data_IF_991443026673
#
_entry.id   IF_991443026673
#
_cell.length_a   1.000
_cell.length_b   1.000
_cell.length_c   1.000
_cell.angle_alpha   90.00
_cell.angle_beta   90.00
_cell.angle_gamma   90.00
#
_symmetry.space_group_name_H-M   'P 1'
#
loop_
_entity.id
_entity.type
_entity.pdbx_description
1 polymer ?
#
# COMPACT_ATOMS: atom_id res chain seq x y z
N UNK A 1 13.55 -18.37 -30.64
CA UNK A 1 13.66 -17.30 -29.51
C UNK A 1 12.23 -17.13 -30.09
N UNK A 2 11.25 -16.59 -30.41
CA UNK A 2 9.76 -16.69 -30.79
C UNK A 2 8.90 -17.54 -29.56
N UNK A 3 9.47 -18.54 -29.46
CA UNK A 3 8.84 -20.24 -28.25
C UNK A 3 9.47 -19.40 -26.83
N UNK A 4 10.86 -18.72 -26.78
CA UNK A 4 10.87 -18.12 -25.33
C UNK A 4 10.48 -17.23 -24.85
N UNK A 5 10.31 -16.08 -26.03
CA UNK A 5 9.83 -14.69 -25.65
C UNK A 5 7.84 -15.58 -25.04
N UNK A 6 7.22 -16.35 -25.82
CA UNK A 6 5.59 -16.72 -25.98
C UNK A 6 6.01 -17.34 -24.72
N UNK A 7 6.95 -18.06 -24.01
CA UNK A 7 6.32 -18.88 -22.48
C UNK A 7 7.00 -17.51 -21.48
N UNK A 8 7.77 -17.10 -21.46
CA UNK A 8 7.68 -15.90 -20.65
C UNK A 8 6.19 -15.45 -20.62
N UNK A 9 6.12 -14.58 -21.22
CA UNK A 9 4.92 -13.72 -21.79
C UNK A 9 3.18 -14.60 -20.83
N UNK A 10 3.26 -16.04 -21.27
CA UNK A 10 2.19 -16.83 -20.77
C UNK A 10 2.87 -17.30 -19.06
N UNK A 11 3.74 -17.43 -18.33
CA UNK A 11 4.40 -17.49 -17.12
C UNK A 11 3.77 -16.43 -16.24
N UNK A 12 4.15 -15.14 -16.96
CA UNK A 12 3.71 -14.13 -16.32
C UNK A 12 2.12 -13.88 -16.24
N UNK A 13 1.91 -13.90 -17.56
CA UNK A 13 0.19 -13.79 -17.63
C UNK A 13 -0.62 -14.72 -16.51
N UNK A 14 -0.15 -15.95 -16.35
CA UNK A 14 -0.63 -17.02 -15.26
C UNK A 14 -0.68 -16.67 -14.50
N UNK A 15 0.61 -15.88 -13.69
CA UNK A 15 1.16 -15.71 -12.26
C UNK A 15 0.40 -14.63 -12.09
N UNK A 16 -0.02 -13.63 -12.74
CA UNK A 16 -0.54 -12.64 -13.00
C UNK A 16 -2.20 -12.96 -12.60
N UNK A 17 -2.74 -13.67 -13.40
CA UNK A 17 -4.08 -13.58 -12.82
C UNK A 17 -4.32 -14.85 -11.55
N UNK A 18 -3.31 -15.59 -11.71
CA UNK A 18 -3.66 -16.23 -10.50
C UNK A 18 -3.45 -15.46 -9.00
N UNK A 19 -2.80 -14.40 -9.02
CA UNK A 19 -2.44 -13.27 -7.83
C UNK A 19 -3.51 -12.67 -7.98
N UNK A 20 -4.34 -12.13 -8.67
CA UNK A 20 -5.26 -11.40 -8.89
C UNK A 20 -6.29 -12.29 -8.37
N UNK A 21 -6.82 -13.33 -8.49
CA UNK A 21 -7.58 -14.33 -7.86
C UNK A 21 -7.61 -14.29 -6.75
N UNK A 22 -6.47 -14.86 -6.11
CA UNK A 22 -5.80 -15.17 -4.70
C UNK A 22 -6.31 -14.12 -3.73
N UNK A 23 -5.82 -12.31 -4.68
CA UNK A 23 -5.60 -11.49 -3.70
C UNK A 23 -7.94 -11.06 -3.52
N UNK A 24 -8.36 -11.26 -4.76
CA UNK A 24 -9.69 -11.45 -4.25
C UNK A 24 -10.43 -12.25 -3.70
N UNK A 25 -9.86 -13.58 -3.06
CA UNK A 25 -10.53 -14.41 -2.18
C UNK A 25 -10.60 -13.34 -0.37
N UNK A 26 -11.65 -13.34 0.04
CA UNK A 26 -12.19 -12.38 0.92
C UNK A 26 -11.92 -10.59 0.73
N UNK A 27 -12.24 -10.72 -0.15
CA UNK A 27 -12.72 -9.61 -1.01
C UNK A 27 -14.24 -8.74 0.05
N UNK A 28 -15.15 -9.40 0.44
CA UNK A 28 -16.35 -8.44 0.90
C UNK A 28 -15.95 -8.90 2.53
N UNK A 29 -14.42 -8.66 2.84
CA UNK A 29 -14.24 -8.84 4.71
C UNK A 29 -14.51 -7.15 4.42
N UNK A 30 -14.72 -6.86 6.19
CA UNK A 30 -14.43 -5.10 6.29
C UNK A 30 -13.45 -4.44 5.90
N UNK A 31 -13.91 -3.57 5.83
CA UNK A 31 -12.21 -2.50 5.51
C UNK A 31 -11.63 -2.55 6.79
N UNK A 32 -9.85 -2.19 6.67
CA UNK A 32 -9.06 -1.80 7.60
C UNK A 32 -9.40 -0.27 8.10
N UNK A 33 -8.83 -0.13 9.07
CA UNK A 33 -8.91 1.33 9.95
C UNK A 33 -8.39 2.32 8.90
N UNK A 34 -7.67 2.69 8.09
CA UNK A 34 -6.75 3.42 7.37
C UNK A 34 -7.54 3.50 5.92
N UNK A 35 -8.34 2.31 5.15
CA UNK A 35 -9.16 2.03 4.41
C UNK A 35 -10.58 2.92 4.62
N UNK A 36 -11.07 2.25 5.70
CA UNK A 36 -12.46 2.73 5.89
C UNK A 36 -12.30 4.31 6.45
N UNK A 37 -11.07 5.00 6.93
CA UNK A 37 -11.00 6.34 7.00
C UNK A 37 -10.69 6.67 5.76
N UNK A 38 -10.07 6.69 4.73
CA UNK A 38 -9.91 6.95 3.32
C UNK A 38 -11.40 7.02 2.66
N UNK A 39 -12.22 5.96 2.61
CA UNK A 39 -13.28 5.49 1.92
C UNK A 39 -14.37 6.85 2.98
N UNK A 40 -14.34 7.12 4.56
CA UNK A 40 -15.21 7.91 4.69
C UNK A 40 -14.91 9.53 4.34
N UNK A 41 -13.85 9.74 4.35
CA UNK A 41 -12.89 11.39 4.23
C UNK A 41 -12.89 11.72 2.51
N UNK A 42 -12.62 10.80 1.58
CA UNK A 42 -12.30 11.37 0.51
C UNK A 42 -12.73 10.07 -0.79
N UNK A 43 -13.73 9.50 0.07
CA UNK A 43 -14.76 8.64 -1.71
C UNK A 43 -16.20 8.87 -1.24
N UNK A 44 -16.46 8.83 0.07
CA UNK A 44 -17.80 9.13 0.19
C UNK A 44 -18.21 10.15 0.64
N UNK A 45 -17.99 10.83 -0.28
CA UNK A 45 -18.09 12.68 -0.10
C UNK A 45 -18.96 13.02 -0.92
N UNK A 46 -19.34 14.13 -1.08
CA UNK A 46 -20.49 15.05 -1.88
C UNK A 46 -19.28 15.64 -3.61
N UNK A 47 -17.89 15.85 -3.36
CA UNK A 47 -17.61 16.66 -4.52
C UNK A 47 -16.30 15.31 -4.44
N UNK A 48 -15.85 15.32 -5.62
CA UNK A 48 -14.39 14.80 -6.26
C UNK A 48 -13.40 15.22 -6.14
N UNK A 49 -13.05 16.57 -5.88
CA UNK A 49 -11.93 17.47 -5.60
C UNK A 49 -11.85 17.03 -3.86
N UNK A 50 -12.18 16.64 -3.07
CA UNK A 50 -12.30 16.10 -1.90
C UNK A 50 -10.92 14.68 -1.88
N UNK A 51 -10.46 13.80 -2.88
CA UNK A 51 -9.92 13.07 -3.00
C UNK A 51 -8.40 13.94 -3.03
N UNK A 52 -8.16 15.55 -3.43
CA UNK A 52 -7.39 16.16 -3.11
C UNK A 52 -6.91 17.52 -2.14
N UNK A 53 -7.96 16.90 -1.29
CA UNK A 53 -8.14 18.14 -0.06
C UNK A 53 -7.51 17.07 1.47
N UNK A 54 -7.36 18.56 2.11
CA UNK A 54 -7.38 17.79 3.23
C UNK A 54 -8.74 18.01 3.90
N UNK A 55 -9.51 17.16 4.82
CA UNK A 55 -10.64 16.98 5.13
C UNK A 55 -10.92 16.43 5.90
N UNK A 56 -10.96 16.56 7.63
CA UNK A 56 -12.66 16.05 8.54
C UNK A 56 -13.55 16.34 8.34
N UNK A 57 -14.02 14.87 7.38
CA UNK A 57 -15.60 15.38 7.08
C UNK A 57 -16.20 14.80 8.03
N UNK A 58 -15.85 14.90 9.81
CA UNK A 58 -16.38 14.54 10.55
C UNK A 58 -16.07 15.87 11.79
N UNK A 59 -17.11 16.36 12.35
CA UNK A 59 -17.06 17.77 12.77
C UNK A 59 -16.74 17.85 14.32
N UNK A 60 -16.52 16.89 14.47
CA UNK A 60 -15.56 16.41 16.28
C UNK A 60 -14.19 16.45 16.13
N UNK A 61 -13.93 16.51 14.36
CA UNK A 61 -12.19 15.79 14.57
C UNK A 61 -11.48 16.61 14.11
N UNK A 62 -10.53 17.65 14.90
CA UNK A 62 -9.65 18.55 14.45
C UNK A 62 -8.80 17.92 13.07
N UNK A 63 -8.66 18.74 12.01
CA UNK A 63 -7.91 19.10 10.80
C UNK A 63 -6.72 18.22 11.31
N UNK A 64 -6.01 18.46 12.29
CA UNK A 64 -4.88 18.15 12.66
C UNK A 64 -4.56 16.26 13.04
N UNK A 65 -5.47 15.83 13.60
CA UNK A 65 -5.73 14.47 13.62
C UNK A 65 -6.48 13.92 12.37
N UNK A 66 -6.53 14.25 11.38
CA UNK A 66 -6.92 13.30 10.14
C UNK A 66 -5.93 13.10 9.64
N UNK A 67 -6.50 11.63 9.26
CA UNK A 67 -5.48 11.17 8.34
C UNK A 67 -5.30 11.60 6.98
N UNK A 68 -4.21 12.21 6.65
CA UNK A 68 -4.08 12.51 5.07
C UNK A 68 -4.32 11.87 4.51
N UNK A 69 -4.31 11.99 2.93
CA UNK A 69 -4.98 11.07 1.57
C UNK A 69 -3.46 11.19 1.29
N UNK A 70 -2.49 10.13 1.56
CA UNK A 70 -1.45 10.32 0.49
C UNK A 70 -1.93 9.04 -0.58
N UNK A 71 -2.86 9.04 -0.71
CA UNK A 71 -3.28 8.01 -2.07
C UNK A 71 -4.25 8.78 -2.76
N UNK A 72 -4.22 9.58 -3.12
CA UNK A 72 -5.17 10.49 -4.27
C UNK A 72 -5.73 9.53 -5.47
N UNK A 73 -4.45 8.99 -6.09
CA UNK A 73 -5.26 8.54 -7.46
C UNK A 73 -5.88 7.56 -7.22
N UNK A 74 -6.08 6.68 -5.98
CA UNK A 74 -6.88 5.55 -6.10
C UNK A 74 -8.20 5.96 -5.50
N UNK A 75 -8.01 6.92 -4.02
CA UNK A 75 -8.91 7.59 -3.90
C UNK A 75 -10.15 8.64 -4.97
N UNK A 76 -9.71 9.18 -5.91
CA UNK A 76 -10.06 9.42 -7.15
C UNK A 76 -10.86 8.76 -7.79
N UNK A 77 -9.97 7.80 -8.12
CA UNK A 77 -10.74 6.35 -9.29
C UNK A 77 -12.07 5.62 -7.88
N UNK A 78 -11.83 5.67 -6.89
CA UNK A 78 -12.32 4.81 -6.10
C UNK A 78 -13.92 6.32 -5.53
N UNK A 79 -13.70 7.69 -5.98
CA UNK A 79 -14.82 8.32 -6.16
C UNK A 79 -15.78 8.23 -7.09
N UNK A 80 -15.23 8.00 -8.43
CA UNK A 80 -15.58 8.31 -9.60
C UNK A 80 -16.71 7.02 -9.20
N UNK A 81 -16.08 5.81 -8.82
CA UNK A 81 -17.08 4.19 -8.71
C UNK A 81 -18.06 4.72 -7.64
N UNK A 82 -17.83 5.36 -7.01
CA UNK A 82 -18.68 5.73 -5.90
C UNK A 82 -20.03 6.64 -6.22
N UNK A 83 -19.59 7.70 -6.68
CA UNK A 83 -20.68 8.71 -7.49
C UNK A 83 -21.33 8.09 -8.76
N UNK A 84 -20.88 7.22 -9.59
CA UNK A 84 -21.48 6.39 -10.81
C UNK A 84 -22.73 5.25 -9.77
N UNK A 85 -22.48 4.82 -8.65
CA UNK A 85 -22.96 3.73 -8.09
C UNK A 85 -23.53 3.76 -7.07
N UNK A 86 -23.63 4.56 -6.14
CA UNK A 86 -23.75 4.98 -4.85
C UNK A 86 -23.26 3.57 -3.89
N UNK A 87 -22.35 2.80 -4.41
CA UNK A 87 -22.06 1.53 -3.53
C UNK A 87 -20.71 1.75 -2.46
N UNK A 88 -21.03 0.79 -1.28
CA UNK A 88 -20.20 1.00 -0.02
C UNK A 88 -19.69 -1.01 -0.63
N UNK A 89 -19.91 -1.62 -1.73
CA UNK A 89 -19.47 -3.11 -1.49
C UNK A 89 -18.01 -3.43 -1.56
N UNK A 90 -17.07 -3.98 -0.36
CA UNK A 90 -16.01 -3.58 -0.76
C UNK A 90 -15.35 -4.09 -1.38
N UNK A 91 -15.87 -5.18 -2.11
CA UNK A 91 -15.33 -5.57 -3.41
C UNK A 91 -14.96 -5.03 -4.60
N UNK A 92 -15.75 -4.15 -4.67
CA UNK A 92 -16.08 -2.86 -5.90
C UNK A 92 -14.63 -2.24 -5.80
N UNK A 93 -14.14 -2.11 -4.36
CA UNK A 93 -12.77 -1.05 -4.07
C UNK A 93 -11.54 -2.04 -3.92
N UNK A 94 -11.58 -2.95 -3.85
CA UNK A 94 -10.51 -3.98 -3.70
C UNK A 94 -10.08 -4.71 -5.32
N UNK A 95 -11.49 -4.50 -6.21
CA UNK A 95 -10.92 -4.71 -7.40
C UNK A 95 -9.53 -3.95 -8.11
N UNK A 96 -9.85 -2.90 -8.16
CA UNK A 96 -8.34 -2.42 -8.73
C UNK A 96 -7.02 -2.43 -8.03
N UNK A 97 -6.72 -2.37 -6.79
CA UNK A 97 -5.42 -2.74 -5.98
C UNK A 97 -5.10 -4.35 -6.16
N UNK A 98 -6.52 -4.73 -6.37
CA UNK A 98 -5.85 -6.40 -6.63
C UNK A 98 -5.57 -6.78 -7.74
N UNK A 99 -6.23 -5.79 -8.92
CA UNK A 99 -5.64 -6.02 -10.60
C UNK A 99 -4.34 -5.70 -10.45
N UNK A 100 -3.65 -4.50 -10.22
CA UNK A 100 -2.38 -3.69 -10.19
C UNK A 100 -1.59 -4.68 -9.69
N UNK A 101 -1.85 -5.51 -8.44
CA UNK A 101 -1.15 -6.44 -8.06
C UNK A 101 -0.65 -7.38 -9.19
N UNK A 102 -1.86 -8.01 -9.51
CA UNK A 102 -1.73 -8.94 -9.96
C UNK A 102 -1.14 -9.06 -11.75
N UNK A 103 -1.26 -7.53 -12.18
CA UNK A 103 -0.57 -6.79 -12.95
C UNK A 103 1.12 -6.87 -12.85
N UNK A 104 1.40 -5.91 -11.65
CA UNK A 104 2.83 -6.00 -11.02
C UNK A 104 3.52 -7.68 -11.10
N UNK A 105 2.96 -8.24 -10.27
CA UNK A 105 3.53 -9.99 -10.29
C UNK A 105 4.03 -10.16 -11.81
N UNK A 106 2.70 -10.24 -12.52
CA UNK A 106 2.43 -10.52 -13.85
C UNK A 106 3.82 -10.19 -15.17
N UNK A 107 3.86 -8.56 -14.95
CA UNK A 107 4.91 -8.07 -15.82
C UNK A 107 6.31 -8.03 -15.08
N UNK A 108 6.22 -8.52 -14.20
CA UNK A 108 7.70 -8.27 -13.32
C UNK A 108 7.80 -10.01 -13.48
N UNK A 109 7.42 -10.57 -13.78
CA UNK A 109 7.76 -12.48 -13.93
C UNK A 109 7.81 -12.21 -15.24
N UNK A 110 6.97 -11.76 -15.92
CA UNK A 110 7.62 -11.91 -18.04
C UNK A 110 8.65 -11.14 -18.15
N UNK A 111 9.16 -10.22 -17.52
CA UNK A 111 10.37 -9.68 -17.14
C UNK A 111 11.63 -9.97 -17.10
N UNK A 112 11.11 -10.58 -16.02
CA UNK A 112 12.50 -11.10 -15.31
C UNK A 112 12.58 -12.97 -16.18
N UNK A 113 11.77 -13.42 -16.71
CA UNK A 113 11.64 -14.52 -17.39
C UNK A 113 12.38 -14.68 -18.42
N UNK A 114 12.21 -13.29 -18.85
CA UNK A 114 13.02 -13.46 -20.38
C UNK A 114 14.10 -12.66 -20.32
N UNK A 115 14.86 -12.53 -18.95
CA UNK A 115 16.44 -11.80 -18.85
C UNK A 115 17.04 -13.01 -18.35
N UNK A 116 16.45 -13.76 -17.00
CA UNK A 116 17.09 -14.71 -16.19
C UNK A 116 16.39 -16.18 -16.33
N UNK A 117 15.92 -16.52 -17.45
CA UNK A 117 15.38 -17.91 -17.69
C UNK A 117 14.06 -18.15 -16.83
N UNK A 118 13.12 -18.76 -17.11
CA UNK A 118 11.70 -19.00 -17.14
C UNK A 118 11.69 -18.96 -15.29
N UNK A 119 12.58 -20.13 -14.93
CA UNK A 119 12.41 -20.85 -13.63
C UNK A 119 13.26 -19.39 -12.90
N UNK A 120 13.85 -18.48 -13.04
CA UNK A 120 14.40 -17.37 -12.27
C UNK A 120 12.93 -16.43 -12.17
N UNK A 121 12.48 -15.92 -13.29
CA UNK A 121 11.35 -14.82 -13.46
C UNK A 121 10.07 -15.78 -12.84
N UNK A 122 10.17 -16.56 -13.02
CA UNK A 122 8.67 -17.03 -12.11
C UNK A 122 9.07 -17.95 -11.07
N UNK A 123 10.02 -17.98 -10.35
CA UNK A 123 10.33 -17.95 -8.44
C UNK A 123 10.68 -16.41 -8.31
N UNK A 124 10.65 -15.21 -8.54
CA UNK A 124 10.64 -13.97 -8.10
C UNK A 124 9.06 -13.45 -8.53
N UNK A 125 8.77 -14.19 -9.35
CA UNK A 125 6.55 -13.65 -9.54
C UNK A 125 6.43 -14.43 -8.20
N UNK A 126 6.86 -15.36 -8.15
CA UNK A 126 5.85 -16.28 -6.95
C UNK A 126 6.45 -15.35 -5.32
N UNK A 127 7.71 -14.87 -5.14
CA UNK A 127 8.40 -14.09 -4.24
C UNK A 127 6.98 -12.90 -4.01
N UNK A 128 7.44 -11.97 -5.21
CA UNK A 128 6.53 -10.82 -5.16
C UNK A 128 5.22 -11.30 -4.87
N UNK A 129 4.20 -11.99 -5.06
CA UNK A 129 3.27 -12.55 -4.69
C UNK A 129 3.00 -13.06 -3.92
N UNK A 130 3.62 -13.69 -2.62
CA UNK A 130 3.32 -14.44 -1.61
C UNK A 130 4.28 -13.21 -0.40
N UNK A 131 4.81 -12.15 -0.79
CA UNK A 131 5.61 -11.52 0.27
C UNK A 131 4.48 -10.60 1.09
N UNK A 132 4.79 -10.88 2.38
CA UNK A 132 3.37 -10.46 3.01
C UNK A 132 3.11 -8.90 2.90
N UNK A 133 4.05 -7.67 3.05
CA UNK A 133 4.23 -6.51 2.81
C UNK A 133 3.58 -6.22 1.39
N UNK A 134 3.66 -6.86 0.57
CA UNK A 134 2.72 -6.64 -0.78
C UNK A 134 1.88 -7.39 -0.79
N UNK A 135 1.10 -8.31 -0.47
CA UNK A 135 0.02 -9.35 -0.41
C UNK A 135 -1.12 -8.28 0.58
N UNK A 136 -0.56 -7.77 2.32
CA UNK A 136 -1.40 -7.06 2.81
C UNK A 136 -1.88 -5.36 2.16
N UNK A 137 -0.70 -5.02 2.03
CA UNK A 137 -0.84 -3.50 0.85
C UNK A 137 -1.36 -3.58 -0.59
N UNK A 138 -1.45 -4.79 -0.91
CA UNK A 138 -2.17 -4.94 -2.57
C UNK A 138 -3.91 -5.46 -1.85
N UNK A 139 -4.00 -5.56 -0.91
CA UNK A 139 -5.74 -6.16 -0.69
C UNK A 139 -6.72 -5.14 -0.11
N UNK A 140 -5.56 -4.24 -0.06
CA UNK A 140 -6.39 -2.91 0.54
C UNK A 140 -7.13 -1.78 -0.03
N UNK A 141 -7.83 -1.14 0.53
CA UNK A 141 -8.58 0.24 -0.56
C UNK A 141 -6.95 1.33 -0.54
N UNK A 142 -6.00 1.03 -0.69
CA UNK A 142 -4.84 2.12 -1.26
C UNK A 142 -3.96 1.88 -2.38
N UNK A 143 -3.28 2.85 -2.50
CA UNK A 143 -3.19 3.37 -4.07
C UNK A 143 -1.15 2.77 -3.95
N UNK A 144 -1.07 1.56 -2.98
CA UNK A 144 0.60 1.15 -2.96
C UNK A 144 0.60 0.16 -3.92
N UNK A 145 -0.36 -0.69 -4.72
CA UNK A 145 -0.04 -1.85 -5.86
C UNK A 145 -0.42 -0.96 -7.03
N UNK A 146 -1.03 -0.18 -7.10
CA UNK A 146 -0.58 1.19 -8.45
C UNK A 146 0.73 2.03 -8.30
N UNK A 147 1.31 2.48 -7.22
CA UNK A 147 2.60 2.48 -7.39
C UNK A 147 3.45 1.68 -7.44
N UNK A 148 3.17 0.44 -7.03
CA UNK A 148 4.26 -0.86 -7.36
C UNK A 148 4.33 -1.21 -8.74
N UNK A 149 3.21 -1.32 -9.74
CA UNK A 149 2.69 -1.50 -11.12
C UNK A 149 3.66 -0.39 -11.74
N UNK A 150 3.37 0.88 -11.40
CA UNK A 150 3.59 1.86 -12.26
C UNK A 150 5.36 2.36 -12.20
N UNK A 151 5.93 1.61 -10.72
CA UNK A 151 7.62 1.93 -10.77
C UNK A 151 7.65 0.54 -11.89
N UNK A 152 7.24 -0.59 -12.14
CA UNK A 152 7.60 -1.48 -12.60
C UNK A 152 7.21 -1.11 -13.90
N UNK A 153 6.19 -0.55 -14.58
CA UNK A 153 6.24 -0.54 -15.95
C UNK A 153 7.27 0.82 -16.40
N UNK A 154 7.15 1.53 -15.77
CA UNK A 154 8.04 2.92 -15.43
C UNK A 154 9.57 2.48 -15.57
N UNK A 155 9.86 1.91 -15.02
CA UNK A 155 11.65 0.92 -14.91
C UNK A 155 11.30 0.44 -16.18
N UNK A 156 10.79 -0.44 -16.96
CA UNK A 156 10.57 -1.28 -18.07
C UNK A 156 10.65 0.12 -19.04
N UNK A 157 10.12 0.97 -19.02
CA UNK A 157 10.06 2.05 -20.27
C UNK A 157 10.97 2.74 -20.42
N UNK A 158 11.46 3.11 -19.15
CA UNK A 158 13.19 4.00 -19.51
C UNK A 158 14.18 2.98 -19.48
N UNK A 159 14.64 2.22 -19.42
CA UNK A 159 15.63 1.15 -18.68
C UNK A 159 15.42 -0.05 -19.92
N UNK A 160 16.97 -0.43 -20.90
CA UNK A 160 16.69 -0.81 -21.81
C UNK A 160 17.25 -2.37 -20.87
N UNK A 161 15.86 -3.10 -21.03
CA UNK A 161 16.11 -5.12 -20.55
C UNK A 161 16.98 -5.51 -22.04
N UNK A 162 18.20 -5.95 -21.10
CA UNK A 162 19.20 -6.56 -22.10
C UNK A 162 18.59 -8.09 -22.83
N UNK A 163 18.84 -8.07 -23.84
CA UNK A 163 17.94 -8.84 -24.84
C UNK A 163 17.92 -8.79 -26.57
N UNK A 164 16.89 -7.55 -27.01
CA UNK A 164 16.46 -7.67 -28.21
C UNK A 164 16.20 -6.10 -28.25
N UNK A 165 16.10 -4.86 -27.38
CA UNK A 165 15.77 -3.22 -27.46
C UNK A 165 16.76 -2.82 -27.40
N UNK A 166 18.15 -2.83 -27.14
CA UNK A 166 19.39 -2.43 -26.95
C UNK A 166 20.13 -1.31 -27.99
N UNK A 167 19.34 -1.42 -28.99
CA UNK A 167 19.43 -0.55 -30.44
C UNK A 167 18.98 1.25 -30.36
N UNK A 168 17.59 0.88 -30.20
CA UNK A 168 16.58 2.68 -30.55
C UNK A 168 16.70 2.91 -29.31
N UNK A 169 17.41 4.36 -29.46
CA UNK A 169 16.52 5.98 -28.29
C UNK A 169 15.09 5.32 -28.25
N UNK A 170 15.04 5.69 -26.89
CA UNK A 170 13.32 6.16 -26.73
C UNK A 170 12.68 6.42 -27.52
N UNK A 171 12.32 6.35 -28.46
CA UNK A 171 11.13 7.16 -29.20
C UNK A 171 10.23 8.51 -28.14
N UNK A 172 9.88 9.04 -28.84
CA UNK A 172 9.12 10.41 -28.18
C UNK A 172 8.12 10.13 -27.24
N UNK A 173 7.26 8.90 -27.78
CA UNK A 173 5.69 8.08 -27.48
C UNK A 173 6.33 7.78 -25.75
N UNK A 174 7.42 7.09 -26.29
CA UNK A 174 7.74 6.23 -25.17
C UNK A 174 8.06 7.00 -23.47
N UNK A 175 8.82 8.42 -23.48
CA UNK A 175 8.90 9.05 -22.72
C UNK A 175 7.63 10.04 -22.25
N UNK A 176 6.76 10.03 -23.33
CA UNK A 176 5.27 10.55 -22.52
C UNK A 176 4.65 9.50 -21.62
N UNK A 177 4.74 7.90 -22.52
CA UNK A 177 4.25 7.23 -21.52
C UNK A 177 5.11 7.20 -20.01
N UNK A 178 6.42 7.50 -20.20
CA UNK A 178 7.01 6.96 -19.10
C UNK A 178 6.77 8.04 -17.77
N UNK A 179 6.38 9.53 -18.41
CA UNK A 179 5.94 10.60 -18.09
C UNK A 179 4.95 10.51 -16.83
N UNK A 180 3.70 9.86 -18.24
CA UNK A 180 2.70 9.36 -17.48
C UNK A 180 2.33 8.33 -16.41
N UNK A 181 3.32 7.39 -16.89
CA UNK A 181 3.10 6.33 -16.03
C UNK A 181 3.79 6.78 -14.22
N UNK A 182 5.00 7.32 -14.40
CA UNK A 182 5.47 7.64 -12.96
C UNK A 182 4.89 8.69 -12.26
N UNK A 183 4.47 10.16 -13.16
CA UNK A 183 3.49 10.73 -12.24
C UNK A 183 2.23 10.02 -11.74
N UNK A 184 1.61 8.64 -12.31
CA UNK A 184 0.62 8.43 -11.83
C UNK A 184 0.97 7.18 -10.71
N UNK A 185 1.91 6.72 -10.39
CA UNK A 185 2.94 6.01 -9.75
C UNK A 185 2.95 7.25 -8.41
N UNK A 186 3.36 7.97 -8.35
CA UNK A 186 3.50 9.09 -7.55
C UNK A 186 2.47 9.59 -6.80
N UNK A 187 1.33 9.97 -8.06
CA UNK A 187 -0.07 10.26 -7.15
C UNK A 187 -0.78 9.08 -6.86
N UNK A 188 -0.22 7.76 -6.71
CA UNK A 188 -0.57 6.71 -6.37
C UNK A 188 0.02 6.38 -4.83
N UNK A 189 0.91 7.15 -4.78
CA UNK A 189 1.75 7.11 -3.63
C UNK A 189 2.97 7.64 -3.92
N UNK A 190 2.93 9.01 -3.02
CA UNK A 190 4.38 10.27 -3.21
C UNK A 190 5.44 9.35 -2.60
N UNK A 191 5.51 8.06 -2.26
CA UNK A 191 6.51 7.37 -2.41
C UNK A 191 7.58 6.51 -3.36
N UNK A 192 6.76 6.61 -4.42
CA UNK A 192 7.24 5.97 -5.34
C UNK A 192 7.79 7.33 -6.27
N UNK A 193 8.15 8.28 -5.48
CA UNK A 193 8.95 9.81 -5.67
C UNK A 193 10.73 8.78 -5.32
N UNK A 194 10.94 8.34 -4.31
CA UNK A 194 12.05 7.62 -4.56
C UNK A 194 12.60 6.64 -5.92
N UNK A 195 11.83 5.88 -6.41
CA UNK A 195 11.81 5.03 -7.71
C UNK A 195 12.13 6.08 -8.99
N UNK A 196 11.74 7.09 -8.85
CA UNK A 196 11.84 8.64 -10.34
C UNK A 196 13.57 9.01 -9.81
N UNK A 197 13.58 8.87 -8.28
CA UNK A 197 15.20 9.47 -7.98
C UNK A 197 16.38 8.34 -7.99
N UNK A 198 15.68 7.09 -7.86
CA UNK A 198 16.52 5.79 -8.35
C UNK A 198 16.76 6.22 -9.90
N UNK A 199 16.13 6.14 -10.98
CA UNK A 199 16.08 6.28 -12.22
C UNK A 199 17.04 7.47 -12.88
N UNK A 200 16.83 8.66 -11.75
CA UNK A 200 18.12 9.94 -12.30
C UNK A 200 18.94 9.31 -11.80
N UNK A 201 19.72 8.50 -10.78
CA UNK A 201 20.58 8.35 -10.33
C UNK A 201 21.70 7.31 -11.30
N UNK A 202 20.88 6.28 -11.38
CA UNK A 202 20.91 5.27 -12.51
C UNK A 202 21.44 6.01 -13.72
N UNK A 203 20.86 7.21 -14.31
CA UNK A 203 21.13 7.45 -15.82
C UNK A 203 22.52 8.28 -15.57
N UNK A 204 22.54 8.89 -14.51
CA UNK A 204 23.72 9.98 -14.33
C UNK A 204 24.86 8.84 -14.27
N UNK A 205 25.14 7.80 -13.53
CA UNK A 205 26.09 6.89 -13.65
C UNK A 205 26.67 6.62 -14.65
N UNK A 206 25.86 6.68 -16.11
CA UNK A 206 25.34 5.86 -17.49
C UNK A 206 26.44 6.82 -18.46
N UNK A 207 25.73 7.44 -18.40
CA UNK A 207 25.60 8.23 -19.83
C UNK A 207 25.16 10.25 -19.10
N UNK A 208 26.13 10.92 -19.27
CA UNK A 208 25.68 12.76 -19.00
C UNK A 208 24.63 12.94 -20.46
N UNK A 209 24.66 12.73 -21.66
CA UNK A 209 23.54 13.24 -22.53
C UNK A 209 22.35 12.51 -22.63
N UNK A 210 22.26 11.57 -21.92
CA UNK A 210 20.98 11.32 -21.63
C UNK A 210 20.08 11.95 -20.70
N UNK A 211 20.70 12.47 -20.11
CA UNK A 211 20.06 13.28 -18.74
C UNK A 211 19.07 14.43 -19.29
N UNK A 212 19.52 14.96 -20.29
CA UNK A 212 19.01 16.83 -20.76
C UNK A 212 18.01 15.87 -21.90
N UNK A 213 17.75 14.76 -22.38
CA UNK A 213 16.45 14.06 -22.98
C UNK A 213 15.66 13.70 -21.85
N UNK A 214 16.13 12.92 -20.67
CA UNK A 214 14.57 12.21 -19.99
C UNK A 214 14.31 13.47 -19.19
N UNK A 215 15.02 14.58 -18.91
CA UNK A 215 14.69 15.83 -18.15
C UNK A 215 13.34 16.07 -18.45
N UNK A 216 12.77 16.06 -19.62
CA UNK A 216 11.18 16.52 -19.61
C UNK A 216 10.09 15.60 -19.32
N UNK A 217 10.81 14.37 -19.16
CA UNK A 217 9.92 13.29 -18.82
C UNK A 217 10.28 12.73 -17.19
N UNK A 218 11.08 13.28 -16.91
CA UNK A 218 11.18 13.48 -15.26
C UNK A 218 10.46 14.44 -14.65
N UNK A 219 10.56 16.13 -15.28
CA UNK A 219 9.97 16.56 -14.94
C UNK A 219 8.25 16.86 -15.19
N UNK A 220 7.79 15.93 -16.32
CA UNK A 220 6.31 15.90 -16.31
C UNK A 220 6.11 14.72 -15.51
N UNK A 221 6.50 13.50 -15.05
CA UNK A 221 6.96 13.42 -13.87
C UNK A 221 6.36 13.47 -12.51
N UNK A 222 7.36 14.38 -12.21
CA UNK A 222 7.21 15.56 -11.23
C UNK A 222 6.06 15.97 -11.15
N UNK A 223 5.69 16.36 -11.91
CA UNK A 223 4.75 17.55 -12.50
C UNK A 223 3.31 16.88 -11.98
N UNK A 224 3.16 16.11 -12.40
CA UNK A 224 1.77 15.09 -12.68
C UNK A 224 1.58 14.81 -11.20
N UNK A 225 2.58 13.92 -10.30
CA UNK A 225 2.73 13.27 -9.00
C UNK A 225 2.54 14.12 -8.08
N UNK A 226 3.19 14.71 -8.20
CA UNK A 226 3.43 16.22 -7.30
C UNK A 226 2.26 17.24 -7.07
N UNK A 227 1.79 18.15 -8.67
CA UNK A 227 0.49 18.87 -8.42
C UNK A 227 -0.88 18.15 -8.18
N UNK A 228 -0.96 16.83 -7.83
CA UNK A 228 -1.91 15.79 -7.78
C UNK A 228 -1.62 16.02 -6.09
N UNK A 229 -0.69 16.03 -5.67
CA UNK A 229 -0.56 15.90 -3.77
C UNK A 229 -0.28 17.37 -3.27
N UNK A 230 -0.06 18.29 -4.17
CA UNK A 230 0.28 19.51 -3.45
C UNK A 230 -0.53 20.27 -2.52
N UNK A 231 -1.91 20.64 -2.76
CA UNK A 231 -2.77 21.20 -2.28
C UNK A 231 -2.93 20.40 -0.78
N UNK A 232 -2.47 19.19 -0.50
CA UNK A 232 -2.20 18.09 0.84
C UNK A 232 -1.36 18.88 1.73
N UNK A 233 -0.22 18.50 0.77
CA UNK A 233 1.13 19.09 0.87
C UNK A 233 1.24 20.15 1.44
N UNK A 234 1.00 21.08 1.06
CA UNK A 234 0.97 22.87 1.39
C UNK A 234 -0.26 22.82 2.27
N UNK A 235 -1.46 22.31 2.69
CA UNK A 235 -2.68 22.55 3.86
C UNK A 235 -1.81 22.04 4.52
N UNK A 236 -1.57 20.32 4.89
CA UNK A 236 -0.57 20.34 6.39
C UNK A 236 0.39 20.64 6.83
N UNK A 237 1.54 21.49 5.87
CA UNK A 237 2.52 21.67 6.53
C UNK A 237 2.06 23.32 6.72
N UNK A 238 1.00 24.06 6.53
CA UNK A 238 0.83 25.23 6.53
C UNK A 238 -0.51 25.14 8.16
N UNK A 239 -1.12 24.14 8.53
CA UNK A 239 -2.06 23.96 8.99
C UNK A 239 -1.38 23.19 10.56
N UNK A 240 -0.72 22.38 10.24
CA UNK A 240 -0.23 21.29 11.11
C UNK A 240 1.18 21.19 11.75
N UNK A 241 1.75 22.08 10.94
CA UNK A 241 3.54 21.85 10.37
C UNK A 241 3.77 20.53 9.91
N UNK A 242 5.51 20.53 10.79
CA UNK A 242 5.65 19.15 10.21
C UNK A 242 5.16 17.93 11.26
N UNK A 243 4.84 16.79 10.63
CA UNK A 243 4.85 16.09 11.58
C UNK A 243 5.22 15.75 12.92
N UNK A 244 4.17 15.67 14.01
CA UNK A 244 4.57 15.15 15.28
C UNK A 244 6.20 14.43 15.19
N UNK A 245 6.82 14.56 15.47
CA UNK A 245 8.37 13.46 15.97
C UNK A 245 8.18 12.62 16.60
N UNK A 246 8.39 11.35 15.91
CA UNK A 246 8.53 10.26 17.11
C UNK A 246 9.63 9.14 16.12
N UNK A 247 11.03 9.21 16.64
CA UNK A 247 11.72 8.49 16.39
C UNK A 247 10.96 6.86 16.82
N UNK A 248 11.29 6.27 15.61
CA UNK A 248 10.87 4.78 15.52
C UNK A 248 12.40 3.88 15.05
N UNK A 249 12.94 3.42 16.41
CA UNK A 249 14.07 3.01 16.35
C UNK A 249 14.59 1.99 15.63
N UNK A 250 13.96 0.98 15.66
CA UNK A 250 13.91 -0.29 14.58
C UNK A 250 13.27 -0.30 13.32
N UNK A 251 12.65 0.95 12.66
CA UNK A 251 12.23 1.32 11.72
C UNK A 251 13.26 0.98 10.52
N UNK A 252 14.51 0.42 10.19
CA UNK A 252 15.74 0.62 9.23
C UNK A 252 15.52 -1.34 9.13
N UNK A 253 15.52 -1.68 9.98
CA UNK A 253 15.54 -3.23 10.36
C UNK A 253 14.70 -3.64 9.96
N UNK A 254 13.06 -2.84 10.58
CA UNK A 254 12.37 -3.61 10.46
C UNK A 254 12.06 -3.60 8.59
N UNK A 255 11.94 -2.29 8.26
CA UNK A 255 11.89 -2.26 6.33
C UNK A 255 12.70 -3.41 5.82
N UNK A 256 13.96 -3.78 6.17
CA UNK A 256 14.15 -4.75 5.79
C UNK A 256 14.02 -6.25 6.14
N UNK A 257 13.16 -6.34 7.31
CA UNK A 257 12.90 -7.54 7.58
C UNK A 257 11.20 -7.73 6.78
N UNK A 258 10.65 -7.08 6.46
CA UNK A 258 9.31 -6.86 6.01
C UNK A 258 9.79 -6.95 4.13
N UNK A 259 10.47 -6.09 3.72
CA UNK A 259 11.06 -6.08 2.03
C UNK A 259 11.03 -7.69 2.07
N UNK A 260 11.42 -9.18 3.05
CA UNK A 260 12.11 -10.81 3.00
C UNK A 260 11.07 -11.19 3.35
N UNK A 261 9.91 -10.64 3.50
CA UNK A 261 8.92 -11.63 4.38
C UNK A 261 8.42 -11.77 5.36
N UNK A 262 8.95 -10.49 6.29
CA UNK A 262 8.16 -10.41 7.84
C UNK A 262 6.48 -10.22 7.94
N UNK A 263 5.48 -10.39 8.87
CA UNK A 263 6.38 -11.30 9.91
C UNK A 263 6.47 -12.53 9.86
N UNK A 264 6.35 -13.32 8.89
CA UNK A 264 6.74 -14.69 8.74
C UNK A 264 8.41 -14.88 8.93
N UNK A 265 8.65 -15.03 10.21
CA UNK A 265 10.28 -15.78 10.31
C UNK A 265 10.85 -16.64 9.16
N UNK A 266 9.93 -17.77 8.78
CA UNK A 266 10.60 -18.61 8.27
C UNK A 266 10.85 -18.03 6.84
N UNK A 267 9.99 -17.45 5.90
CA UNK A 267 10.26 -16.80 4.90
C UNK A 267 11.68 -15.59 5.09
N UNK A 268 11.99 -14.86 6.35
CA UNK A 268 12.56 -14.14 6.37
C UNK A 268 14.09 -14.72 6.52
N UNK A 269 14.13 -15.84 7.11
CA UNK A 269 15.58 -16.50 6.78
C UNK A 269 15.83 -16.72 5.39
N UNK A 270 15.11 -17.48 4.40
CA UNK A 270 15.05 -18.22 3.29
C UNK A 270 15.14 -16.84 2.32
N UNK A 271 14.34 -16.25 2.22
CA UNK A 271 14.49 -14.92 1.35
C UNK A 271 15.77 -13.67 1.97
N UNK A 272 15.99 -13.42 2.81
CA UNK A 272 16.68 -12.93 2.91
C UNK A 272 18.35 -13.19 2.62
N UNK A 273 19.12 -14.38 2.35
CA UNK A 273 19.69 -15.43 1.78
C UNK A 273 19.82 -15.21 0.78
N UNK A 274 18.53 -15.48 0.03
CA UNK A 274 18.45 -15.43 -1.88
C UNK A 274 18.40 -13.90 -2.09
N UNK A 275 18.35 -12.96 -1.50
CA UNK A 275 18.32 -11.40 -1.83
C UNK A 275 20.02 -11.47 -1.70
N UNK A 276 20.46 -11.53 -0.40
CA UNK A 276 21.64 -11.27 -0.02
C UNK A 276 22.88 -12.03 -1.51
N UNK A 277 22.14 -13.10 -1.98
CA UNK A 277 23.03 -13.68 -2.61
C UNK A 277 22.69 -13.34 -4.21
N UNK A 278 21.22 -12.50 -4.30
CA UNK A 278 21.66 -11.63 -5.63
C UNK A 278 21.85 -10.21 -5.51
N UNK A 279 22.31 -9.75 -4.47
CA UNK A 279 23.19 -8.48 -4.41
C UNK A 279 24.21 -8.86 -4.57
N UNK A 280 25.11 -9.75 -4.08
CA UNK A 280 26.32 -10.49 -4.44
C UNK A 280 26.27 -10.43 -5.89
N UNK A 281 25.56 -11.27 -6.47
CA UNK A 281 25.46 -11.44 -7.79
C UNK A 281 25.96 -10.13 -8.98
N UNK A 282 25.49 -9.10 -8.36
CA UNK A 282 24.76 -7.54 -8.93
C UNK A 282 26.45 -6.90 -8.50
N UNK A 283 27.28 -7.23 -7.14
CA UNK A 283 28.29 -6.36 -6.61
C UNK A 283 29.12 -5.18 -7.57
N UNK A 284 29.31 -6.07 -9.13
CA UNK A 284 30.06 -5.43 -9.53
C UNK A 284 28.87 -4.12 -10.73
N UNK A 285 27.82 -3.97 -10.61
CA UNK A 285 26.72 -2.96 -11.46
C UNK A 285 27.08 -1.95 -10.66
N UNK A 286 27.24 -0.97 -10.99
CA UNK A 286 27.33 0.46 -10.44
C UNK A 286 25.69 0.69 -9.70
N UNK A 287 25.29 0.67 -10.59
CA UNK A 287 23.91 1.18 -10.40
C UNK A 287 22.98 0.49 -9.39
N UNK A 288 23.72 -0.83 -8.96
CA UNK A 288 22.96 -1.42 -8.22
C UNK A 288 23.02 -0.54 -6.38
N UNK A 289 24.56 -0.14 -6.46
CA UNK A 289 25.11 0.71 -5.14
C UNK A 289 24.26 2.54 -5.61
N UNK A 290 24.24 2.66 -6.57
CA UNK A 290 23.59 3.68 -6.67
C UNK A 290 22.31 4.12 -6.34
N UNK A 291 21.43 2.97 -6.60
CA UNK A 291 20.54 2.84 -6.03
C UNK A 291 19.97 2.35 -4.36
N UNK A 292 20.53 1.97 -4.51
CA UNK A 292 21.00 1.17 -2.95
C UNK A 292 21.11 2.69 -1.99
N UNK A 293 22.42 3.42 -2.43
CA UNK A 293 22.73 4.85 -1.84
C UNK A 293 21.62 5.65 -1.94
N UNK A 294 20.71 6.27 -2.81
CA UNK A 294 19.54 6.77 -3.00
C UNK A 294 18.52 6.51 -1.95
N UNK A 295 18.26 5.04 -1.94
CA UNK A 295 17.04 4.66 -1.04
C UNK A 295 17.74 4.59 0.27
N UNK A 296 18.88 4.31 0.65
CA UNK A 296 19.46 4.44 2.10
C UNK A 296 19.35 6.31 2.31
N UNK A 297 20.01 7.19 1.54
CA UNK A 297 19.83 8.44 1.92
C UNK A 297 17.98 9.57 2.50
N UNK A 298 17.73 8.62 1.31
CA UNK A 298 15.97 8.80 1.96
C UNK A 298 15.31 8.07 3.04
N UNK A 299 15.88 6.95 3.38
CA UNK A 299 15.46 6.47 4.33
C UNK A 299 16.49 7.14 5.46
N UNK A 300 17.57 7.34 5.64
CA UNK A 300 18.09 8.52 6.55
C UNK A 300 17.48 9.61 6.89
N UNK A 301 16.98 10.45 5.99
CA UNK A 301 16.39 11.63 5.83
C UNK A 301 15.27 11.28 6.74
N UNK A 302 14.60 10.64 6.13
CA UNK A 302 13.00 10.22 6.86
C UNK A 302 13.01 9.78 8.27
N UNK A 303 13.96 8.69 8.62
CA UNK A 303 13.76 8.37 9.98
C UNK A 303 14.95 9.17 11.17
N UNK A 304 15.99 9.73 10.37
CA UNK A 304 16.95 10.53 11.14
C UNK A 304 16.46 12.55 11.45
N UNK A 305 16.04 12.69 10.26
CA UNK A 305 15.71 14.14 10.14
C UNK A 305 14.54 14.48 10.54
N UNK A 306 13.35 13.80 9.82
CA UNK A 306 12.00 14.34 9.55
C UNK A 306 11.35 13.14 10.99
N UNK A 307 11.65 12.23 11.07
CA UNK A 307 11.11 11.03 11.99
C UNK A 307 9.17 11.25 12.41
N UNK A 308 8.83 10.70 11.23
CA UNK A 308 7.26 11.40 11.03
C UNK A 308 6.82 10.41 12.28
N UNK A 309 5.69 10.45 13.13
CA UNK A 309 5.32 9.40 13.84
C UNK A 309 4.88 8.26 13.79
N UNK A 310 4.18 8.49 12.08
CA UNK A 310 3.87 7.01 11.20
C UNK A 310 4.48 6.75 10.16
N UNK A 311 6.00 6.57 10.29
CA UNK A 311 7.08 6.12 9.37
C UNK A 311 6.96 4.48 9.58
N UNK A 312 5.99 3.96 8.41
CA UNK A 312 5.83 2.18 8.43
C UNK A 312 6.59 1.77 6.84
N UNK A 313 7.18 0.98 7.34
CA UNK A 313 7.32 0.18 6.37
C UNK A 313 6.84 0.01 5.02
N UNK A 314 5.50 0.21 5.21
CA UNK A 314 4.49 -0.35 3.95
C UNK A 314 4.89 1.03 3.08
N UNK A 315 5.18 2.23 3.18
CA UNK A 315 5.40 2.95 1.95
C UNK A 315 6.71 2.99 1.38
N UNK A 316 7.70 1.96 1.45
CA UNK A 316 8.39 1.28 0.50
C UNK A 316 7.90 0.19 -0.21
N UNK A 317 6.66 -0.38 -0.27
CA UNK A 317 6.38 -1.46 -1.03
C UNK A 317 7.07 -1.81 -2.31
N UNK A 318 7.06 -0.70 -2.87
CA UNK A 318 7.34 -0.38 -4.65
C UNK A 318 9.05 -1.18 -4.94
N UNK A 319 9.59 -1.23 -3.25
CA UNK A 319 10.89 -1.98 -3.48
C UNK A 319 10.80 -3.51 -3.54
N UNK A 320 9.57 -4.30 -2.86
CA UNK A 320 9.39 -5.25 -3.32
C UNK A 320 9.79 -6.31 -4.52
N UNK A 321 9.31 -5.50 -5.66
CA UNK A 321 9.63 -6.03 -6.89
C UNK A 321 11.03 -6.14 -7.15
N UNK A 322 11.61 -5.01 -6.69
CA UNK A 322 13.10 -4.83 -6.77
C UNK A 322 14.41 -6.04 -6.14
N UNK A 323 13.41 -6.48 -4.60
CA UNK A 323 13.95 -7.68 -4.14
C UNK A 323 13.74 -8.75 -5.28
N UNK A 324 12.62 -8.99 -5.52
CA UNK A 324 12.08 -9.88 -6.86
C UNK A 324 13.38 -10.17 -7.68
N UNK A 325 13.72 -8.85 -8.32
CA UNK A 325 15.06 -8.90 -9.21
C UNK A 325 16.18 -9.93 -8.77
N UNK A 326 16.38 -8.87 -7.51
CA UNK A 326 17.47 -9.86 -6.64
C UNK A 326 17.35 -11.21 -6.54
N UNK A 327 16.40 -11.66 -6.49
CA UNK A 327 16.40 -13.71 -6.16
C UNK A 327 16.57 -14.05 -7.48
N UNK A 328 15.52 -13.15 -8.59
CA UNK A 328 16.05 -14.20 -10.03
C UNK A 328 17.54 -13.59 -10.32
N UNK A 329 17.98 -12.52 -10.42
CA UNK A 329 19.57 -13.06 -10.20
C UNK A 329 20.14 -14.02 -10.00
N UNK A 330 20.08 -14.43 -8.07
CA UNK A 330 20.65 -15.53 -7.99
C UNK A 330 20.18 -16.66 -7.92
N UNK A 331 18.74 -16.87 -8.56
CA UNK A 331 18.71 -18.35 -8.92
C UNK A 331 18.91 -18.60 -10.27
N UNK A 332 19.13 -17.36 -11.29
CA UNK A 332 20.01 -17.58 -12.56
C UNK A 332 21.36 -18.17 -12.40
N UNK A 333 21.99 -17.71 -11.61
CA UNK A 333 23.25 -17.95 -10.92
C UNK A 333 23.65 -20.09 -10.53
N UNK A 334 22.29 -19.63 -9.18
CA UNK A 334 22.16 -20.57 -8.48
C UNK A 334 20.97 -21.30 -8.69
N UNK A 335 20.36 -22.56 -9.76
CA UNK A 335 18.99 -22.93 -9.82
C UNK A 335 18.75 -23.48 -8.43
N UNK A 336 19.52 -23.98 -7.54
CA UNK A 336 19.28 -24.82 -6.21
C UNK A 336 18.47 -24.01 -5.31
N UNK A 337 18.83 -22.36 -5.58
CA UNK A 337 18.14 -21.61 -4.76
C UNK A 337 16.47 -21.63 -5.15
N UNK A 338 15.35 -22.50 -6.22
CA UNK A 338 14.28 -22.23 -6.41
C UNK A 338 13.60 -22.44 -5.54
N UNK A 339 13.60 -24.32 -5.22
CA UNK A 339 12.87 -24.42 -3.67
C UNK A 339 13.22 -23.74 -3.14
N UNK A 340 14.45 -23.18 -2.22
CA UNK A 340 13.81 -22.34 -1.18
C UNK A 340 13.13 -21.16 -1.45
N UNK A 341 13.00 -20.38 -2.68
CA UNK A 341 12.04 -19.54 -2.69
C UNK A 341 10.23 -19.90 -2.47
N UNK A 342 10.21 -21.49 -3.56
CA UNK A 342 8.75 -21.80 -3.51
C UNK A 342 8.71 -21.94 -1.31
N UNK A 343 9.08 -23.05 -1.17
CA UNK A 343 9.02 -23.30 0.32
C UNK A 343 9.34 -21.65 1.32
N UNK A 344 9.79 -20.79 1.00
CA UNK A 344 9.22 -19.25 1.66
C UNK A 344 7.92 -18.95 1.33
N UNK A 345 7.90 -19.14 0.02
CA UNK A 345 6.44 -18.69 -0.49
C UNK A 345 5.29 -19.48 0.00
N UNK A 346 5.16 -20.89 0.40
CA UNK A 346 4.22 -21.55 0.57
C UNK A 346 4.17 -21.20 2.55
N UNK A 347 5.21 -21.23 2.97
CA UNK A 347 5.18 -20.62 4.59
C UNK A 347 4.67 -19.40 4.61
N UNK A 348 5.16 -18.27 3.62
CA UNK A 348 4.21 -17.11 3.70
C UNK A 348 2.76 -16.81 3.94
N UNK A 349 2.42 -17.77 2.50
CA UNK A 349 1.04 -17.86 2.18
C UNK A 349 0.36 -18.85 3.13
N UNK A 350 0.73 -19.74 3.71
CA UNK A 350 0.07 -20.78 4.83
C UNK A 350 0.14 -19.18 6.36
N UNK A 351 1.10 -18.89 6.82
CA UNK A 351 0.82 -17.71 7.56
C UNK A 351 -0.14 -16.96 7.07
N UNK A 352 -0.58 -16.75 6.00
CA UNK A 352 -1.49 -15.20 6.09
C UNK A 352 -2.38 -15.71 6.03
N UNK A 353 -3.19 -17.26 5.89
CA UNK A 353 -3.94 -17.80 5.09
C UNK A 353 -5.11 -17.10 6.21
N UNK A 354 -4.88 -17.34 7.71
CA UNK A 354 -6.43 -17.03 8.30
C UNK A 354 -6.51 -15.37 7.70
N UNK A 355 -5.65 -14.82 7.64
CA UNK A 355 -6.05 -13.35 7.73
C UNK A 355 -6.70 -12.84 6.18
N UNK A 356 -6.80 -13.91 5.11
CA UNK A 356 -7.25 -13.53 4.13
C UNK A 356 -8.76 -13.58 4.45
N UNK A 357 -9.83 -13.96 4.83
CA UNK A 357 -11.22 -13.96 5.20
C UNK A 357 -11.88 -13.76 6.12
N UNK A 358 -10.87 -12.82 7.34
CA UNK A 358 -11.06 -12.31 8.51
C UNK A 358 -10.84 -10.68 8.39
N UNK A 359 -12.30 -10.11 9.23
CA UNK A 359 -12.54 -8.86 9.10
C UNK A 359 -11.27 -8.26 9.98
N UNK A 360 -10.58 -7.50 9.69
CA UNK A 360 -9.79 -6.59 10.12
C UNK A 360 -10.22 -5.92 11.65
N UNK A 361 -11.34 -5.00 11.02
CA UNK A 361 -12.52 -4.41 12.32
C UNK A 361 -13.97 -4.82 12.40
N UNK A 362 -14.37 -4.95 13.41
CA UNK A 362 -16.07 -5.40 13.01
C UNK A 362 -16.83 -4.00 12.43
N UNK A 363 -16.49 -3.47 11.56
CA UNK A 363 -17.57 -2.26 11.17
C UNK A 363 -18.89 -2.67 10.86
N UNK A 364 -18.99 -3.35 9.60
CA UNK A 364 -20.58 -3.96 9.49
C UNK A 364 -21.43 -4.13 10.30
N UNK A 365 -21.01 -4.91 11.83
CA UNK A 365 -20.96 -5.68 12.65
C UNK A 365 -21.40 -4.38 13.86
N UNK A 366 -20.42 -3.73 13.81
CA UNK A 366 -20.75 -2.26 14.60
C UNK A 366 -21.78 -1.26 14.30
N UNK A 367 -21.76 -1.35 12.89
CA UNK A 367 -22.50 -0.24 11.61
C UNK A 367 -24.52 -0.44 12.40
N UNK A 368 -24.52 -2.33 12.64
CA UNK A 368 -26.06 -2.98 12.39
C UNK A 368 -26.47 -2.45 13.70
N UNK A 369 -25.26 -2.74 14.83
CA UNK A 369 -25.42 -2.84 16.22
C UNK A 369 -26.48 -1.07 16.31
N UNK A 370 -25.32 -0.04 15.68
CA UNK A 370 -25.81 1.40 15.81
C UNK A 370 -27.21 1.41 15.36
N UNK A 371 -27.70 0.67 13.74
CA UNK A 371 -28.77 0.55 12.98
C UNK A 371 -30.11 0.02 14.12
N UNK A 372 -29.72 -0.79 15.07
CA UNK A 372 -30.80 -1.88 15.77
C UNK A 372 -31.05 -1.16 17.01
N UNK A 373 -29.89 -0.27 17.67
CA UNK A 373 -30.52 0.51 18.85
C UNK A 373 -31.20 1.77 18.33
N UNK A 374 -30.66 2.39 17.38
CA UNK A 374 -32.29 3.15 16.76
C UNK A 374 -33.12 2.62 16.54
N UNK A 375 -33.37 1.41 15.60
CA UNK A 375 -34.75 1.04 15.46
C UNK A 375 -35.28 0.78 16.73
N UNK A 376 -34.80 0.61 17.90
CA UNK A 376 -35.36 0.12 19.50
C UNK A 376 -35.74 1.39 19.98
N UNK A 377 -35.54 2.86 19.30
CA UNK A 377 -35.80 3.91 20.21
C UNK A 377 -34.64 4.38 20.65
N UNK A 378 -33.97 4.03 21.44
CA UNK A 378 -32.46 4.48 21.87
C UNK A 378 -31.22 4.93 20.98
N UNK A 379 -30.54 5.71 21.74
CA UNK A 379 -29.50 6.48 21.06
C UNK A 379 -27.79 5.79 21.02
N UNK A 380 -27.62 5.69 20.00
CA UNK A 380 -26.42 4.57 19.60
C UNK A 380 -24.90 5.82 19.76
N UNK A 381 -23.98 5.26 20.57
CA UNK A 381 -23.18 6.37 20.72
C UNK A 381 -21.43 5.61 20.14
N UNK A 382 -20.44 6.66 19.91
CA UNK A 382 -19.49 6.12 19.37
C UNK A 382 -18.73 6.93 19.91
N UNK A 383 -17.52 6.41 20.67
CA UNK A 383 -16.18 6.92 21.24
C UNK A 383 -15.23 7.69 20.21
N UNK A 384 -15.12 9.03 20.57
CA UNK A 384 -14.23 9.60 19.67
C UNK A 384 -12.79 9.29 18.55
N UNK A 385 -13.03 9.60 17.70
CA UNK A 385 -11.72 8.55 16.69
C UNK A 385 -12.36 7.43 16.22
N UNK A 386 -13.46 7.13 16.46
CA UNK A 386 -13.40 5.37 16.03
C UNK A 386 -14.61 6.06 14.91
N UNK A 387 -15.23 7.35 15.28
CA UNK A 387 -16.28 7.51 13.86
C UNK A 387 -15.58 7.65 12.69
N UNK A 388 -14.28 8.61 12.41
CA UNK A 388 -13.69 8.11 11.47
C UNK A 388 -13.89 6.94 10.39
N UNK A 389 -13.55 5.85 10.77
CA UNK A 389 -14.06 4.72 10.46
C UNK A 389 -15.25 3.84 10.46
N UNK A 390 -16.10 3.86 11.11
CA UNK A 390 -17.91 3.90 11.16
C UNK A 390 -18.55 4.20 10.23
N UNK A 391 -18.02 5.41 9.88
CA UNK A 391 -18.44 6.60 8.49
C UNK A 391 -18.44 5.85 7.65
N UNK A 392 -17.36 5.06 7.14
CA UNK A 392 -17.77 4.43 6.10
C UNK A 392 -18.83 3.03 5.62
N UNK A 393 -19.73 3.26 7.09
CA UNK A 393 -20.58 2.33 6.82
C UNK A 393 -21.94 2.44 7.33
N UNK A 394 -21.96 3.26 7.82
CA UNK A 394 -23.07 4.38 8.98
C UNK A 394 -23.14 5.40 9.77
N UNK A 395 -24.22 6.59 9.10
CA UNK A 395 -23.97 8.27 9.75
C UNK A 395 -24.55 8.37 10.59
N UNK A 396 -25.49 7.37 11.32
CA UNK A 396 -26.07 7.72 12.23
C UNK A 396 -25.60 7.37 13.50
N UNK A 397 -25.00 8.19 14.30
CA UNK A 397 -24.72 7.78 15.59
C UNK A 397 -24.33 9.01 16.68
N UNK A 398 -24.40 9.28 17.61
CA UNK A 398 -23.62 10.75 18.28
C UNK A 398 -22.33 10.26 18.45
N UNK A 399 -21.10 11.19 18.56
CA UNK A 399 -19.90 11.38 18.94
C UNK A 399 -19.67 11.49 20.35
N UNK A 400 -19.19 10.70 21.14
CA UNK A 400 -18.54 10.70 22.62
C UNK A 400 -16.93 11.45 22.42
N UNK A 401 -16.82 12.79 23.08
CA UNK A 401 -15.53 13.07 23.46
C UNK A 401 -14.98 13.43 24.55
N UNK A 402 -16.19 13.22 25.60
CA UNK A 402 -15.90 13.65 26.96
C UNK A 402 -17.07 12.03 27.54
N UNK A 403 -16.99 12.14 28.72
CA UNK A 403 -17.41 11.33 29.77
C UNK A 403 -18.81 12.12 30.58
N UNK A 404 -18.74 13.09 30.25
CA UNK A 404 -20.45 13.83 30.43
C UNK A 404 -21.53 13.28 29.52
N UNK A 405 -21.30 13.36 28.28
CA UNK A 405 -21.89 13.17 27.19
C UNK A 405 -22.30 11.68 27.43
N UNK A 406 -21.51 10.46 28.32
CA UNK A 406 -22.29 8.77 28.15
C UNK A 406 -23.55 8.88 28.56
N UNK A 407 -24.00 10.20 29.25
CA UNK A 407 -25.35 9.89 29.65
C UNK A 407 -26.27 10.00 29.09
N UNK A 408 -26.14 10.43 27.63
CA UNK A 408 -27.37 10.43 26.98
C UNK A 408 -27.11 9.46 25.44
N UNK A 409 -26.68 7.91 26.28
CA UNK A 409 -26.24 7.31 25.82
C UNK A 409 -26.90 5.52 25.77
N UNK A 410 -27.70 5.26 24.96
CA UNK A 410 -28.09 3.86 25.64
C UNK A 410 -27.07 2.51 25.12
N UNK A 411 -26.57 2.65 24.00
CA UNK A 411 -25.12 1.86 23.61
C UNK A 411 -23.74 2.57 23.37
N UNK A 412 -22.80 2.26 23.56
CA UNK A 412 -21.24 2.63 23.10
C UNK A 412 -20.73 1.53 22.33
N UNK A 413 -20.56 2.38 20.83
CA UNK A 413 -19.79 1.18 20.27
C UNK A 413 -18.22 1.41 20.12
N UNK A 414 -17.58 1.16 20.57
CA UNK A 414 -16.05 1.19 20.36
C UNK A 414 -15.65 0.34 19.35
N UNK A 415 -14.99 1.03 18.57
CA UNK A 415 -14.68 -0.04 17.03
C UNK A 415 -12.64 -0.41 17.17
N UNK A 416 -12.21 0.48 18.04
CA UNK A 416 -10.73 0.22 17.68
C UNK A 416 -10.07 0.81 19.48
N UNK A 417 -9.95 -0.70 19.87
CA UNK A 417 -9.61 -0.40 21.50
C UNK A 417 -8.70 0.10 22.03
N UNK A 418 -7.88 0.96 21.06
CA UNK A 418 -6.41 2.05 21.17
C UNK A 418 -6.80 3.37 21.27
N UNK A 419 -8.41 3.85 20.95
CA UNK A 419 -8.34 5.35 20.51
C UNK A 419 -9.04 6.68 21.27
N UNK A 420 -9.11 5.80 22.30
CA UNK A 420 -9.49 6.51 23.57
C UNK A 420 -8.98 5.99 24.90
N UNK A 421 -8.48 5.46 25.56
CA UNK A 421 -8.55 4.78 26.54
C UNK A 421 -9.47 4.89 27.83
N UNK A 422 -8.99 6.42 28.22
CA UNK A 422 -9.80 7.10 29.46
C UNK A 422 -11.27 6.94 29.12
N UNK A 423 -11.53 7.37 28.08
CA UNK A 423 -13.32 7.39 27.84
C UNK A 423 -13.74 5.95 27.33
N UNK A 424 -13.08 5.26 26.62
CA UNK A 424 -13.41 3.99 27.31
C UNK A 424 -13.98 3.24 28.22
N UNK A 425 -12.75 3.37 29.34
CA UNK A 425 -12.50 2.87 30.63
C UNK A 425 -13.89 3.87 31.38
N UNK A 426 -14.25 4.68 31.21
CA UNK A 426 -15.63 5.24 32.12
C UNK A 426 -17.02 4.85 31.07
N UNK A 427 -16.66 4.63 29.65
CA UNK A 427 -18.19 3.80 28.54
C UNK A 427 -17.74 2.41 30.30
N UNK A 428 -17.17 1.68 30.01
CA UNK A 428 -16.78 0.54 30.71
C UNK A 428 -17.34 0.06 32.26
N UNK A 429 -17.63 1.63 32.58
CA UNK A 429 -17.97 1.34 34.30
C UNK A 429 -18.89 1.88 33.94
N UNK A 430 -19.84 2.76 33.32
CA UNK A 430 -21.21 3.40 33.40
C UNK A 430 -22.26 2.19 32.84
N UNK A 431 -21.65 1.28 32.12
CA UNK A 431 -22.67 0.54 30.95
C UNK A 431 -22.34 -0.86 31.69
N UNK A 432 -23.15 -1.82 32.20
CA UNK A 432 -22.65 -3.08 32.94
C UNK A 432 -22.70 -4.14 31.44
N UNK A 433 -23.61 -3.91 30.39
CA UNK A 433 -23.59 -5.46 29.33
C UNK A 433 -22.37 -4.79 28.42
N UNK A 434 -21.55 -5.98 28.07
CA UNK A 434 -20.41 -6.14 27.38
C UNK A 434 -20.73 -6.97 26.07
N UNK A 435 -20.67 -6.86 25.15
CA UNK A 435 -20.57 -7.60 24.10
C UNK A 435 -19.71 -7.22 23.07
N UNK A 436 -19.24 -8.62 22.74
CA UNK A 436 -17.70 -8.11 21.70
C UNK A 436 -17.82 -8.78 20.45
N UNK A 437 -17.88 -8.16 18.91
CA UNK A 437 -18.07 -8.61 17.99
C UNK A 437 -16.72 -8.82 17.57
N UNK A 438 -16.71 -10.32 16.53
CA UNK A 438 -15.61 -10.75 16.48
C UNK A 438 -15.27 -10.01 15.22
N UNK A 439 -13.50 -9.72 14.98
CA UNK A 439 -12.92 -9.20 14.15
C UNK A 439 -11.28 -9.85 14.67
N UNK A 440 -10.25 -9.25 13.57
CA UNK A 440 -9.04 -9.53 14.21
C UNK A 440 -8.63 -8.63 15.20
N UNK A 441 -9.03 -7.05 15.17
CA UNK A 441 -9.33 -6.08 16.29
C UNK A 441 -10.56 -6.24 16.24
N UNK A 442 -11.04 -6.56 17.80
CA UNK A 442 -12.45 -6.56 17.72
C UNK A 442 -13.41 -5.47 18.05
N UNK A 443 -14.66 -5.17 17.93
CA UNK A 443 -14.89 -3.96 18.33
C UNK A 443 -15.61 -4.56 19.55
N UNK A 444 -16.23 -3.76 20.37
CA UNK A 444 -17.22 -3.62 21.58
C UNK A 444 -18.21 -2.69 21.76
N UNK A 445 -18.89 -3.49 22.00
CA UNK A 445 -20.91 -2.79 22.80
C UNK A 445 -20.87 -2.44 24.08
N UNK A 446 -20.94 -1.54 24.30
CA UNK A 446 -21.47 -1.62 26.01
C UNK A 446 -22.76 -1.14 25.82
N UNK A 447 -23.50 -1.58 26.92
CA UNK A 447 -25.31 -1.44 26.96
C UNK A 447 -25.54 -1.18 28.39
N UNK A 448 -26.71 -0.29 28.44
CA UNK A 448 -27.00 -0.14 29.56
C UNK A 448 -27.96 -1.54 30.22
#
# INVERSE_FOLDING_TARGET
METSANRALWAGALLGVATFAVYMLGSNRSFGYDAAATFANFIATPSLLDAFAVRSVIPSIPVTQVATNDHVLLSLLSHLIYSATGSRNEVLYRFIPALAAGATVGVATAALARRFGLVAGVCAGIFIAADPLFVDNSRDVRGYSLAALGSVVGTLLVLPMHGEVAAKRPEGRRLVAYAVVMGLAIAAQLFAGVVLLCHVAWIVTRSRSDIWRLLPAWAGAAVIGFAANANIQVTELVQHGLPPSQLYPDFPRDLVLFLVGAPVVLPVGLWLATVGLGIWTQRRQAWLWTTLGVVAVVVAVLWLGLRPAFLYPRFFIFLVPACGYLVAAAIARWWVLAPVVVLGAAAAAVGQAPAYLQDPLALPQAAAVVESTHRAGGTACVVHSDEQVLSAYTSEFAVVTRADQLGGCDAVVVVSWGVDLALRDEAAREFPSLTTLPAYYPAVVLRR
#
